data_IF_443036859098
#
_entry.id   IF_443036859098
#
_cell.length_a   1.000
_cell.length_b   1.000
_cell.length_c   1.000
_cell.angle_alpha   90.00
_cell.angle_beta   90.00
_cell.angle_gamma   90.00
#
_symmetry.space_group_name_H-M   'P 1'
#
loop_
_entity.id
_entity.type
_entity.pdbx_description
1 polymer ?
#
# COMPACT_ATOMS: atom_id res chain seq x y z
N UNK A 1 0.14 24.13 -18.46
CA UNK A 1 1.00 23.45 -19.72
C UNK A 1 1.78 22.30 -18.75
N UNK A 2 1.93 21.38 -19.47
CA UNK A 2 3.04 20.51 -19.01
C UNK A 2 4.58 20.52 -19.72
N UNK A 3 5.74 20.54 -18.83
CA UNK A 3 6.80 21.07 -19.59
C UNK A 3 7.69 19.58 -19.24
N UNK A 4 8.12 19.35 -20.53
CA UNK A 4 9.23 17.51 -20.39
C UNK A 4 10.75 18.30 -19.60
N UNK A 5 11.36 18.02 -18.74
CA UNK A 5 12.46 18.41 -18.63
C UNK A 5 13.33 17.34 -18.84
N UNK A 6 14.68 17.22 -19.20
CA UNK A 6 15.80 16.55 -19.46
C UNK A 6 16.73 16.67 -18.56
N UNK A 7 17.35 15.89 -18.04
CA UNK A 7 18.44 15.54 -17.02
C UNK A 7 19.35 14.73 -17.31
N UNK A 8 20.95 14.77 -17.05
CA UNK A 8 22.09 14.39 -17.92
C UNK A 8 22.06 13.37 -16.48
N UNK A 9 22.44 12.40 -16.55
CA UNK A 9 22.89 11.29 -15.61
C UNK A 9 24.51 11.91 -15.19
N UNK A 10 24.61 11.83 -13.97
CA UNK A 10 25.99 12.12 -13.35
C UNK A 10 26.12 13.35 -13.27
N UNK A 11 25.72 14.54 -13.79
CA UNK A 11 25.64 16.00 -13.57
C UNK A 11 24.69 16.50 -12.40
N UNK A 12 25.90 17.20 -11.77
CA UNK A 12 24.56 17.93 -10.74
C UNK A 12 25.07 19.10 -10.75
N UNK A 13 24.29 20.59 -10.48
CA UNK A 13 24.81 21.30 -10.03
C UNK A 13 25.86 21.62 -9.07
N UNK A 14 25.80 23.24 -8.60
CA UNK A 14 26.56 23.34 -7.22
C UNK A 14 25.70 23.19 -6.26
N UNK A 15 24.37 23.29 -6.37
CA UNK A 15 23.24 22.85 -5.24
C UNK A 15 22.70 21.76 -4.78
N UNK A 16 23.74 20.84 -5.68
CA UNK A 16 23.31 19.56 -5.49
C UNK A 16 22.08 18.45 -6.52
N UNK A 17 21.73 19.88 -7.02
CA UNK A 17 20.29 19.42 -8.01
C UNK A 17 20.79 18.64 -9.15
N UNK A 18 20.20 17.57 -10.18
CA UNK A 18 20.55 17.55 -11.28
C UNK A 18 20.55 18.65 -12.59
N UNK A 19 21.60 18.59 -13.22
CA UNK A 19 21.13 19.27 -14.52
C UNK A 19 20.36 19.16 -15.30
N UNK A 20 19.43 20.02 -15.32
CA UNK A 20 18.51 19.84 -16.69
C UNK A 20 19.11 20.30 -18.20
N UNK A 21 19.23 19.61 -19.11
CA UNK A 21 19.68 19.05 -20.20
C UNK A 21 18.75 20.10 -21.48
N UNK A 22 17.74 20.41 -20.99
CA UNK A 22 16.97 20.66 -21.70
C UNK A 22 15.15 21.34 -21.20
N UNK A 23 14.08 21.78 -21.60
CA UNK A 23 12.93 21.81 -21.10
C UNK A 23 12.35 22.09 -22.48
N UNK A 24 11.30 21.21 -22.87
CA UNK A 24 10.31 21.05 -24.02
C UNK A 24 9.23 21.56 -23.59
N UNK A 25 8.71 23.04 -24.09
CA UNK A 25 7.54 23.11 -23.89
C UNK A 25 6.31 22.88 -24.91
N UNK A 26 5.23 21.95 -24.33
CA UNK A 26 4.25 21.45 -25.56
C UNK A 26 3.40 20.78 -25.01
N UNK A 27 1.93 20.98 -25.33
CA UNK A 27 1.27 19.64 -24.83
C UNK A 27 1.57 18.17 -25.27
N UNK A 28 1.44 17.37 -24.35
CA UNK A 28 1.99 15.90 -24.61
C UNK A 28 0.75 14.91 -24.50
N UNK A 29 0.70 14.10 -25.11
CA UNK A 29 -1.04 13.78 -25.03
C UNK A 29 -0.55 11.85 -25.72
N UNK A 30 -0.45 11.31 -24.30
CA UNK A 30 0.08 9.65 -24.82
C UNK A 30 -1.14 8.78 -24.69
N UNK A 31 -1.93 8.28 -25.75
CA UNK A 31 -3.23 7.67 -25.61
C UNK A 31 -2.50 5.88 -25.65
N UNK A 32 -2.92 5.14 -25.36
CA UNK A 32 -2.47 3.45 -25.80
C UNK A 32 -3.93 2.82 -24.90
N UNK A 33 -4.50 2.07 -25.71
CA UNK A 33 -5.43 1.08 -25.44
C UNK A 33 -5.24 0.46 -24.41
N UNK A 34 -5.69 0.18 -23.19
CA UNK A 34 -5.49 -0.47 -21.97
C UNK A 34 -6.56 -1.47 -21.71
N UNK A 35 -6.51 -2.97 -21.89
CA UNK A 35 -7.29 -3.87 -21.44
C UNK A 35 -7.16 -4.58 -20.41
N UNK A 36 -8.45 -4.23 -19.40
CA UNK A 36 -8.33 -4.77 -17.82
C UNK A 36 -8.94 -6.30 -17.72
N UNK A 37 -8.31 -7.21 -18.02
CA UNK A 37 -8.36 -8.69 -17.17
C UNK A 37 -8.95 -8.93 -15.96
N UNK A 38 -10.60 -8.69 -15.52
CA UNK A 38 -10.35 -9.20 -14.54
C UNK A 38 -11.79 -10.48 -14.02
N UNK A 39 -10.97 -11.50 -15.18
CA UNK A 39 -12.27 -12.78 -15.27
C UNK A 39 -11.59 -13.75 -14.66
N UNK A 40 -10.00 -13.85 -13.74
CA UNK A 40 -9.72 -14.47 -12.95
C UNK A 40 -9.70 -14.19 -11.07
N UNK A 41 -10.06 -12.89 -11.29
CA UNK A 41 -10.19 -12.53 -9.90
C UNK A 41 -11.64 -12.96 -8.55
N UNK A 42 -10.54 -13.44 -7.67
CA UNK A 42 -11.44 -13.92 -7.08
C UNK A 42 -11.67 -12.91 -5.82
N UNK A 43 -12.65 -13.00 -5.18
CA UNK A 43 -12.79 -11.99 -3.86
C UNK A 43 -13.42 -13.11 -2.50
N UNK A 44 -12.47 -12.53 -1.68
CA UNK A 44 -12.75 -13.73 -0.10
C UNK A 44 -13.26 -11.92 0.64
N UNK A 45 -14.56 -12.54 1.52
CA UNK A 45 -15.10 -12.08 2.61
C UNK A 45 -14.63 -11.63 3.47
N UNK A 46 -13.45 -11.41 4.40
CA UNK A 46 -12.96 -11.70 5.48
C UNK A 46 -13.61 -11.32 6.03
N UNK A 47 -14.03 -9.85 6.58
CA UNK A 47 -14.43 -9.13 7.68
C UNK A 47 -14.15 -9.63 9.24
N UNK A 48 -13.40 -9.68 9.59
CA UNK A 48 -12.11 -9.93 10.58
C UNK A 48 -12.02 -8.58 11.17
N UNK A 49 -11.84 -8.46 12.48
CA UNK A 49 -11.87 -7.12 13.21
C UNK A 49 -10.58 -7.24 14.13
N UNK A 50 -9.66 -6.77 14.51
CA UNK A 50 -8.92 -6.41 16.07
C UNK A 50 -8.30 -5.08 16.28
N UNK A 51 -8.85 -5.13 17.55
CA UNK A 51 -8.56 -3.48 17.92
C UNK A 51 -8.95 -2.57 17.22
N UNK A 52 -10.15 -2.49 16.41
CA UNK A 52 -10.74 -1.36 15.65
C UNK A 52 -9.84 -1.61 14.37
N UNK A 53 -8.94 -2.68 13.52
CA UNK A 53 -8.31 -2.86 12.27
C UNK A 53 -9.62 -4.33 12.05
N UNK A 54 -9.78 -3.64 10.68
CA UNK A 54 -10.53 -4.81 10.11
C UNK A 54 -10.08 -4.74 8.85
N UNK A 55 -9.53 -6.27 8.45
CA UNK A 55 -9.74 -6.27 7.18
C UNK A 55 -11.15 -7.01 6.45
N UNK A 56 -11.33 -5.72 5.57
CA UNK A 56 -12.62 -6.24 4.59
C UNK A 56 -13.18 -7.55 3.83
N UNK A 57 -12.22 -6.90 2.73
CA UNK A 57 -12.22 -8.19 1.80
C UNK A 57 -10.66 -8.38 1.28
N UNK A 58 -10.40 -9.39 0.48
CA UNK A 58 -9.70 -10.15 0.00
C UNK A 58 -9.25 -10.42 -1.39
N UNK A 59 -9.26 -9.31 -2.64
CA UNK A 59 -8.95 -9.85 -4.18
C UNK A 59 -7.77 -10.19 -4.61
N UNK A 60 -7.85 -11.68 -4.74
CA UNK A 60 -7.02 -12.76 -5.19
C UNK A 60 -6.85 -12.65 -7.35
N UNK A 61 -5.72 -11.64 -7.21
CA UNK A 61 -5.56 -11.25 -9.08
C UNK A 61 -4.37 -11.95 -9.51
N UNK A 62 -4.59 -11.54 -10.89
CA UNK A 62 -3.01 -12.57 -11.31
C UNK A 62 -1.59 -11.77 -10.84
N UNK A 63 -1.66 -10.56 -10.39
CA UNK A 63 -0.84 -10.10 -10.29
C UNK A 63 -0.49 -10.09 -8.50
N UNK A 64 -1.34 -10.48 -7.59
CA UNK A 64 -1.03 -10.66 -6.41
C UNK A 64 -2.15 -10.32 -5.74
N UNK A 65 -2.09 -10.28 -4.19
CA UNK A 65 -3.43 -10.22 -3.58
C UNK A 65 -3.92 -8.65 -3.15
N UNK A 66 -5.00 -8.36 -3.44
CA UNK A 66 -5.34 -7.03 -3.08
C UNK A 66 -6.18 -7.02 -1.78
N UNK A 67 -5.65 -6.12 -0.61
CA UNK A 67 -6.49 -6.17 0.53
C UNK A 67 -7.29 -4.87 0.63
N UNK A 68 -8.45 -4.55 0.82
CA UNK A 68 -9.46 -3.59 1.29
C UNK A 68 -9.38 -3.73 3.08
N UNK A 69 -8.89 -2.36 4.13
CA UNK A 69 -8.45 -2.63 5.33
C UNK A 69 -9.27 -1.11 5.49
N UNK A 70 -9.47 -1.24 7.07
CA UNK A 70 -10.00 -0.25 7.78
C UNK A 70 -9.58 0.08 9.02
N UNK A 71 -9.15 0.99 9.33
CA UNK A 71 -8.08 1.26 10.51
C UNK A 71 -9.05 2.57 11.22
N UNK A 72 -8.20 2.96 11.96
CA UNK A 72 -8.52 4.20 12.93
C UNK A 72 -7.26 5.12 12.09
N UNK A 73 -7.73 6.46 12.05
CA UNK A 73 -7.26 7.24 11.08
C UNK A 73 -5.42 7.56 11.11
N UNK A 74 -4.52 6.73 11.02
CA UNK A 74 -3.06 6.64 11.47
C UNK A 74 -2.68 8.07 11.13
N UNK A 75 -2.91 8.88 9.82
CA UNK A 75 -2.54 10.43 10.01
C UNK A 75 -3.16 10.86 11.27
N UNK A 76 -3.68 10.75 11.67
CA UNK A 76 -3.67 11.46 13.47
C UNK A 76 -3.62 11.10 14.51
N UNK A 77 -3.66 12.13 15.64
CA UNK A 77 -3.58 11.71 16.99
C UNK A 77 -4.12 10.47 17.57
N UNK A 78 -3.55 9.45 18.06
CA UNK A 78 -2.80 9.50 19.12
C UNK A 78 -1.09 8.64 17.81
N UNK A 79 -1.30 8.51 16.84
CA UNK A 79 -1.24 7.26 15.69
C UNK A 79 0.12 8.48 15.17
N UNK A 80 -0.23 9.50 14.69
CA UNK A 80 0.72 10.70 13.97
C UNK A 80 1.65 10.87 15.02
N UNK A 81 2.78 10.48 15.28
CA UNK A 81 3.29 10.81 16.73
C UNK A 81 4.55 9.46 16.52
N UNK A 82 5.78 10.47 16.30
CA UNK A 82 7.00 9.85 16.59
C UNK A 82 7.40 8.32 17.48
N UNK A 83 6.51 8.22 18.36
CA UNK A 83 6.64 7.30 19.37
C UNK A 83 5.22 6.15 18.94
N UNK A 84 4.48 6.62 17.84
CA UNK A 84 3.14 6.07 17.75
C UNK A 84 2.85 5.88 16.01
N UNK A 85 4.53 5.35 15.35
CA UNK A 85 4.40 4.97 13.81
C UNK A 85 3.48 3.71 13.50
N UNK A 86 2.59 2.97 13.20
CA UNK A 86 2.11 1.98 12.75
C UNK A 86 2.52 1.46 11.54
N UNK A 87 2.94 0.22 11.77
CA UNK A 87 3.59 -0.43 10.16
C UNK A 87 2.72 -1.63 10.00
N UNK A 88 2.66 -1.71 8.96
CA UNK A 88 1.65 -2.98 8.39
C UNK A 88 2.21 -4.00 7.63
N UNK A 89 1.81 -5.31 8.14
CA UNK A 89 2.27 -6.27 7.01
C UNK A 89 1.70 -7.59 6.86
N UNK A 90 1.35 -7.87 5.84
CA UNK A 90 0.72 -9.60 5.54
C UNK A 90 1.99 -10.77 5.91
N UNK A 91 1.49 -11.26 6.45
CA UNK A 91 2.65 -12.62 6.62
C UNK A 91 1.94 -14.06 6.31
N UNK A 92 2.69 -14.70 6.00
CA UNK A 92 2.40 -16.16 5.72
C UNK A 92 2.14 -16.95 6.92
N UNK A 93 2.25 -18.42 6.62
CA UNK A 93 2.32 -19.23 8.26
C UNK A 93 3.31 -19.37 8.96
N UNK A 94 4.53 -19.02 8.31
CA UNK A 94 6.04 -19.29 8.84
C UNK A 94 6.37 -17.97 9.35
N UNK A 95 5.78 -16.89 9.30
CA UNK A 95 5.88 -15.48 9.62
C UNK A 95 6.70 -14.94 9.23
N UNK A 96 6.79 -14.83 7.69
CA UNK A 96 7.46 -14.30 6.44
C UNK A 96 6.86 -12.94 5.59
N UNK A 97 7.38 -11.84 5.98
CA UNK A 97 5.92 -11.41 5.13
C UNK A 97 5.91 -11.44 3.66
N UNK A 98 4.93 -11.13 3.04
CA UNK A 98 4.65 -10.84 1.72
C UNK A 98 5.71 -9.36 1.01
N UNK A 99 5.88 -9.60 0.02
CA UNK A 99 6.76 -8.37 -0.62
C UNK A 99 5.09 -7.38 -0.78
N UNK A 100 5.50 -6.55 -0.30
CA UNK A 100 4.72 -5.03 -0.54
C UNK A 100 4.62 -4.77 -2.03
N UNK A 101 3.56 -4.36 -2.84
CA UNK A 101 3.96 -3.91 -4.37
C UNK A 101 3.08 -2.41 -4.63
N UNK A 102 2.73 -2.39 -3.56
CA UNK A 102 1.54 -1.27 -3.78
C UNK A 102 0.80 -1.15 -1.79
N UNK A 103 0.62 -0.12 -1.88
CA UNK A 103 -0.37 0.24 -0.71
C UNK A 103 -0.12 2.47 -0.12
N UNK A 104 -1.80 2.18 0.13
CA UNK A 104 -1.67 3.92 0.54
C UNK A 104 -3.33 4.19 1.16
N UNK A 105 -3.35 5.37 1.48
CA UNK A 105 -4.86 5.49 2.42
C UNK A 105 -5.82 5.58 0.91
N UNK A 106 -6.85 4.85 0.65
CA UNK A 106 -8.11 4.93 -0.36
C UNK A 106 -8.84 6.03 -0.29
N UNK A 107 -9.36 5.93 1.69
CA UNK A 107 -10.30 6.77 1.90
C UNK A 107 -9.83 7.42 2.94
N UNK A 108 -9.94 8.42 3.40
CA UNK A 108 -10.56 9.01 5.08
C UNK A 108 -12.09 9.07 5.12
N UNK A 109 -12.34 8.59 6.51
CA UNK A 109 -13.75 8.43 6.87
C UNK A 109 -14.30 9.44 7.36
N UNK A 110 -15.78 9.75 7.52
CA UNK A 110 -16.07 11.27 8.94
C UNK A 110 -16.02 10.61 9.97
N UNK A 111 -16.00 9.38 10.18
CA UNK A 111 -15.86 8.73 11.64
C UNK A 111 -14.68 8.33 12.14
N UNK A 112 -14.00 9.23 11.41
CA UNK A 112 -12.44 9.43 11.89
C UNK A 112 -11.70 7.59 11.87
N UNK A 113 -12.06 6.79 10.77
CA UNK A 113 -11.48 5.58 10.14
C UNK A 113 -10.46 5.92 8.98
N UNK A 114 -10.15 5.44 8.36
CA UNK A 114 -9.29 4.80 7.36
C UNK A 114 -9.35 4.24 6.29
N UNK A 115 -9.79 4.04 5.29
CA UNK A 115 -9.56 2.74 4.40
C UNK A 115 -8.48 2.71 3.45
N UNK A 116 -7.90 1.38 3.57
CA UNK A 116 -6.61 1.32 2.80
C UNK A 116 -6.40 0.85 1.68
N UNK A 117 -5.99 0.62 0.81
CA UNK A 117 -5.83 -0.41 -0.07
C UNK A 117 -4.41 -0.75 -0.40
N UNK A 118 -4.24 -2.18 0.15
CA UNK A 118 -2.90 -2.42 -0.01
C UNK A 118 -2.47 -3.64 -1.52
N UNK A 119 -1.45 -3.54 -1.68
CA UNK A 119 -1.23 -4.73 -2.55
C UNK A 119 -0.07 -5.50 -2.24
N UNK A 120 0.06 -6.85 -2.11
CA UNK A 120 1.06 -8.14 -1.90
C UNK A 120 1.75 -8.91 -3.04
N UNK A 121 3.11 -9.26 -3.01
CA UNK A 121 3.01 -10.11 -4.37
C UNK A 121 2.30 -11.48 -3.63
N UNK A 122 1.92 -12.31 -4.46
CA UNK A 122 0.95 -13.54 -3.99
C UNK A 122 1.56 -15.28 -4.92
N UNK A 123 2.19 -15.76 -4.17
CA UNK A 123 2.76 -16.97 -4.62
C UNK A 123 1.65 -18.23 -4.66
N UNK A 124 1.46 -18.72 -3.32
CA UNK A 124 0.57 -19.71 -3.36
C UNK A 124 0.10 -20.00 -1.98
N UNK A 125 0.58 -19.10 -0.85
CA UNK A 125 -0.16 -19.04 0.58
C UNK A 125 -1.52 -19.07 1.21
N UNK A 126 -1.81 -20.01 1.44
CA UNK A 126 -3.12 -19.95 1.94
C UNK A 126 -3.50 -19.80 3.23
N UNK A 127 -2.99 -19.58 4.04
CA UNK A 127 -3.13 -19.10 5.67
C UNK A 127 -2.15 -17.75 5.50
N UNK A 128 -3.07 -16.66 5.88
CA UNK A 128 -2.26 -15.60 6.03
C UNK A 128 -2.74 -14.95 7.54
N UNK A 129 -1.73 -13.88 7.76
CA UNK A 129 -2.20 -13.12 9.02
C UNK A 129 -1.37 -11.24 8.31
N UNK A 130 -2.46 -10.47 8.66
CA UNK A 130 -2.73 -9.31 8.30
C UNK A 130 -2.08 -8.39 9.82
N UNK A 131 -0.93 -7.83 9.97
CA UNK A 131 -0.39 -7.33 11.13
C UNK A 131 -0.33 -5.94 11.62
N UNK A 132 -0.33 -5.06 12.68
CA UNK A 132 -0.28 -4.17 12.37
C UNK A 132 0.63 -3.63 13.53
N UNK A 133 1.97 -3.00 13.39
CA UNK A 133 2.67 -3.06 14.57
C UNK A 133 3.11 -2.02 14.83
N UNK A 134 3.51 -1.28 15.86
CA UNK A 134 4.46 0.10 15.83
C UNK A 134 5.54 -0.26 16.05
N UNK A 135 6.21 0.85 15.34
CA UNK A 135 7.90 0.77 14.90
C UNK A 135 8.67 1.14 15.63
N UNK A 136 7.83 2.19 16.95
CA UNK A 136 9.05 2.80 18.12
C UNK A 136 8.51 2.24 19.06
N UNK A 137 8.23 1.07 19.18
CA UNK A 137 7.74 0.47 20.29
C UNK A 137 8.31 -0.96 20.55
N UNK A 138 9.64 -1.21 20.48
CA UNK A 138 10.30 -2.53 20.35
C UNK A 138 8.99 -3.60 19.21
N UNK A 139 8.88 -3.01 18.31
CA UNK A 139 7.66 -3.87 17.42
C UNK A 139 6.29 -4.34 18.04
N UNK A 140 5.63 -3.48 19.20
CA UNK A 140 4.41 -3.82 19.64
C UNK A 140 3.76 -4.02 19.23
N UNK A 141 2.41 -5.43 18.76
CA UNK A 141 1.36 -5.82 17.88
C UNK A 141 0.38 -5.02 18.82
N UNK A 142 -0.32 -3.83 17.87
CA UNK A 142 -1.15 -3.18 17.93
C UNK A 142 -2.94 -4.19 17.51
N UNK A 143 -2.43 -4.86 16.19
CA UNK A 143 -3.53 -5.79 15.92
C UNK A 143 -3.21 -6.95 15.05
N UNK A 144 -3.77 -7.82 15.12
CA UNK A 144 -3.24 -9.13 14.29
C UNK A 144 -4.54 -10.33 13.55
N UNK A 145 -4.57 -9.95 12.69
CA UNK A 145 -5.74 -11.22 11.56
C UNK A 145 -5.35 -11.89 11.19
N UNK A 146 -6.00 -13.01 11.48
CA UNK A 146 -5.61 -14.04 10.48
C UNK A 146 -7.00 -14.75 9.36
N UNK A 147 -6.77 -14.76 8.12
CA UNK A 147 -7.40 -15.14 7.15
C UNK A 147 -6.87 -16.33 6.38
N UNK A 148 -7.98 -16.81 5.52
CA UNK A 148 -7.89 -18.00 4.38
C UNK A 148 -8.09 -17.72 3.65
N UNK A 149 -7.23 -17.95 2.01
CA UNK A 149 -7.62 -18.05 0.62
C UNK A 149 -7.37 -19.06 0.37
N UNK A 150 -8.50 -19.41 -0.70
CA UNK A 150 -8.51 -21.23 -1.38
C UNK A 150 -8.50 -20.66 -2.74
#
# INVERSE_FOLDING_TARGET
MENLTGYKDDEWDKNGDYKSTGTVDGEWKLSFPVTVDRSSNITYQVNKEDHGVKVCDVVKTKAGLVLTIETPDFTKKPYNDPYNDPDMAVVDADGNPLQWLYGGIYKQNADGTATYKIMVLYENQTDLTFEVTNKNVDGKEIASIDFQIH
#
